data_IF_670026525973
#
_entry.id   IF_670026525973
#
_cell.length_a   1.000
_cell.length_b   1.000
_cell.length_c   1.000
_cell.angle_alpha   90.00
_cell.angle_beta   90.00
_cell.angle_gamma   90.00
#
_symmetry.space_group_name_H-M   'P 1'
#
loop_
_entity.id
_entity.type
_entity.pdbx_description
1 polymer ?
#
# COMPACT_ATOMS: atom_id res chain seq x y z
N UNK A 1 -6.06 18.36 -6.73
CA UNK A 1 -6.20 17.08 -7.06
C UNK A 1 -5.04 16.79 -7.82
N UNK A 2 -4.17 16.05 -7.64
CA UNK A 2 -3.02 15.25 -8.20
C UNK A 2 -3.49 14.49 -9.40
N UNK A 3 -2.95 13.89 -10.35
CA UNK A 3 -3.22 13.09 -11.40
C UNK A 3 -3.20 11.72 -11.08
N UNK A 4 -4.23 11.05 -11.35
CA UNK A 4 -4.15 9.56 -11.02
C UNK A 4 -3.63 8.93 -11.86
N UNK A 5 -2.12 8.46 -11.44
CA UNK A 5 -1.43 7.79 -11.80
C UNK A 5 -1.47 6.32 -12.49
N UNK A 6 -1.76 6.03 -11.44
CA UNK A 6 -2.66 4.20 -11.41
C UNK A 6 -3.70 4.03 -11.17
N UNK A 7 -4.51 3.08 -11.49
CA UNK A 7 -5.81 2.57 -10.68
C UNK A 7 -5.32 0.83 -10.57
N UNK A 8 -5.55 0.74 -8.92
CA UNK A 8 -5.24 -0.73 -8.53
C UNK A 8 -6.33 -1.22 -7.35
N UNK A 9 -6.93 -2.06 -8.18
CA UNK A 9 -8.13 -2.92 -7.95
C UNK A 9 -9.05 -2.21 -6.72
N UNK A 10 -9.80 -0.97 -8.04
CA UNK A 10 -10.29 0.33 -7.28
C UNK A 10 -9.82 1.28 -6.37
N UNK A 11 -8.63 1.16 -6.39
CA UNK A 11 -7.78 2.48 -5.82
C UNK A 11 -7.07 3.34 -6.61
N UNK A 12 -7.66 4.49 -6.43
CA UNK A 12 -6.49 5.78 -7.58
C UNK A 12 -5.29 5.88 -6.91
N UNK A 13 -4.20 5.98 -7.57
CA UNK A 13 -2.61 5.94 -6.73
C UNK A 13 -2.07 7.03 -7.55
N UNK A 14 -1.97 8.00 -6.92
CA UNK A 14 -1.66 9.30 -6.90
C UNK A 14 -0.35 9.35 -6.80
N UNK A 15 0.95 10.58 -7.13
CA UNK A 15 2.39 10.73 -6.97
C UNK A 15 2.53 10.51 -5.42
N UNK A 16 1.64 10.97 -4.51
CA UNK A 16 1.48 11.17 -3.13
C UNK A 16 1.23 9.93 -2.73
N UNK A 17 0.57 9.17 -3.31
CA UNK A 17 1.07 7.57 -2.82
C UNK A 17 1.78 7.07 -3.60
N UNK A 18 2.64 7.25 -4.35
CA UNK A 18 4.05 6.63 -4.78
C UNK A 18 4.99 7.26 -4.19
N UNK A 19 5.19 8.28 -3.47
CA UNK A 19 5.96 8.85 -2.70
C UNK A 19 5.98 7.91 -1.11
N UNK A 20 4.76 7.57 -0.83
CA UNK A 20 4.47 6.86 0.55
C UNK A 20 4.81 5.62 0.63
N UNK A 21 4.42 4.93 -0.87
CA UNK A 21 4.76 3.49 -0.83
C UNK A 21 6.54 3.28 -0.69
N UNK A 22 7.00 4.48 -1.60
CA UNK A 22 8.85 4.16 -1.73
C UNK A 22 8.88 4.50 -0.48
N UNK A 23 8.96 5.97 0.65
CA UNK A 23 9.42 5.81 1.73
C UNK A 23 8.94 4.40 2.61
N UNK A 24 7.76 3.79 2.26
CA UNK A 24 7.39 2.58 3.55
C UNK A 24 8.53 1.41 2.91
N UNK A 25 8.32 1.06 2.17
CA UNK A 25 9.59 0.32 1.68
C UNK A 25 10.87 0.58 1.90
N UNK A 26 11.44 1.92 1.46
CA UNK A 26 13.18 2.27 2.46
C UNK A 26 12.96 1.78 3.61
N UNK A 27 12.21 2.64 4.40
CA UNK A 27 12.01 2.30 6.30
C UNK A 27 12.49 0.75 6.51
N UNK A 28 10.92 0.04 6.05
CA UNK A 28 11.18 -1.05 6.54
C UNK A 28 11.95 -2.57 5.55
N UNK A 29 12.67 -2.22 4.72
CA UNK A 29 13.05 -2.86 3.90
C UNK A 29 13.82 -4.04 4.16
N UNK A 30 14.61 -3.74 5.32
CA UNK A 30 15.33 -5.14 6.24
C UNK A 30 13.92 -6.02 7.06
N UNK A 31 13.04 -5.59 6.85
CA UNK A 31 11.96 -6.06 8.26
C UNK A 31 11.47 -6.95 6.84
N UNK A 32 11.52 -7.84 5.54
CA UNK A 32 10.91 -7.74 4.30
C UNK A 32 9.64 -7.43 3.81
N UNK A 33 8.99 -8.12 2.86
CA UNK A 33 7.90 -7.48 1.76
C UNK A 33 6.71 -7.94 2.56
N UNK A 34 6.74 -8.86 3.88
CA UNK A 34 5.35 -9.27 4.50
C UNK A 34 5.04 -8.02 5.38
N UNK A 35 5.81 -7.14 5.78
CA UNK A 35 5.87 -6.59 7.03
C UNK A 35 5.49 -4.81 6.06
N UNK A 36 6.12 -4.90 5.32
CA UNK A 36 5.89 -3.45 4.21
C UNK A 36 4.24 -3.60 3.57
N UNK A 37 4.07 -4.87 3.19
CA UNK A 37 2.23 -4.67 2.96
C UNK A 37 1.52 -4.86 3.45
N UNK A 38 1.53 -4.88 5.18
CA UNK A 38 0.93 -5.05 6.38
C UNK A 38 0.93 -3.50 6.76
N UNK A 39 1.92 -2.61 6.12
CA UNK A 39 2.12 -1.47 7.22
C UNK A 39 1.40 -0.78 6.19
N UNK A 40 1.57 -1.08 4.59
CA UNK A 40 0.89 0.02 3.78
C UNK A 40 -1.10 0.01 3.48
N UNK A 41 -1.29 -1.40 3.86
CA UNK A 41 -2.52 -1.74 4.14
C UNK A 41 -3.28 -1.02 5.21
N UNK A 42 -2.20 -1.25 6.63
CA UNK A 42 -3.07 -0.43 7.64
C UNK A 42 -2.93 1.40 7.40
N UNK A 43 -1.87 1.73 6.55
CA UNK A 43 -1.53 3.29 6.60
C UNK A 43 -2.99 3.57 5.87
N UNK A 44 -3.31 2.82 4.69
CA UNK A 44 -4.20 3.24 3.50
C UNK A 44 -5.63 2.52 4.33
N UNK A 45 -5.97 1.96 5.10
CA UNK A 45 -7.33 1.43 5.71
C UNK A 45 -7.33 0.15 4.78
N UNK A 46 -7.16 -0.58 3.99
CA UNK A 46 -6.92 -0.99 2.80
C UNK A 46 -7.39 -2.73 3.88
N UNK A 47 -8.94 -2.69 3.85
CA UNK A 47 -9.41 -4.25 4.69
C UNK A 47 -10.44 -4.67 3.96
N UNK A 48 -10.24 -5.99 3.98
CA UNK A 48 -11.56 -7.05 4.03
C UNK A 48 -12.66 -6.68 4.47
N UNK A 49 -13.57 -7.13 4.15
CA UNK A 49 -14.82 -7.31 4.64
C UNK A 49 -14.87 -8.11 6.26
N UNK A 50 -14.00 -9.52 6.46
CA UNK A 50 -13.56 -9.55 7.44
C UNK A 50 -12.93 -9.22 8.53
N UNK A 51 -12.69 -8.08 8.11
CA UNK A 51 -11.33 -6.89 9.41
C UNK A 51 -10.05 -6.96 8.92
N UNK A 52 -9.73 -8.38 8.12
CA UNK A 52 -8.57 -8.24 7.85
C UNK A 52 -7.58 -7.63 6.65
N UNK A 53 -6.43 -7.17 6.95
CA UNK A 53 -5.31 -6.56 5.80
C UNK A 53 -5.63 -7.17 4.67
N UNK A 54 -5.69 -6.33 3.19
CA UNK A 54 -5.62 -7.29 2.16
C UNK A 54 -4.37 -6.93 1.69
N UNK A 55 -3.13 -7.49 2.39
CA UNK A 55 -1.75 -7.80 2.11
C UNK A 55 -0.74 -8.73 1.09
N UNK A 56 -2.04 -9.00 0.79
CA UNK A 56 -1.88 -10.29 -0.24
C UNK A 56 -1.83 -9.45 -1.74
N UNK A 57 -2.76 -8.51 -1.73
CA UNK A 57 -2.88 -8.01 -2.93
C UNK A 57 -1.97 -6.61 -2.91
N UNK A 58 -1.60 -6.10 -1.89
CA UNK A 58 -0.39 -5.40 -1.46
C UNK A 58 0.86 -5.65 -1.87
N UNK A 59 1.04 -7.14 -1.84
CA UNK A 59 2.65 -7.86 -2.06
C UNK A 59 2.45 -8.59 -3.58
N UNK A 60 1.24 -8.90 -4.13
CA UNK A 60 1.36 -9.14 -5.43
C UNK A 60 1.48 -8.54 -6.66
#
# INVERSE_FOLDING_TARGET
MESVVFRYRCRDIEPQDICFIQRTISQFYGKGRSHISRALCKAWGWMQPNGKLKEYAARD
#
